data_IF_995408734460
#
_entry.id   IF_995408734460
#
_cell.length_a   1.000
_cell.length_b   1.000
_cell.length_c   1.000
_cell.angle_alpha   90.00
_cell.angle_beta   90.00
_cell.angle_gamma   90.00
#
_symmetry.space_group_name_H-M   'P 1'
#
loop_
_entity.id
_entity.type
_entity.pdbx_description
1 polymer ?
#
# COMPACT_ATOMS: atom_id res chain seq x y z
N UNK A 1 0.74 -27.18 -19.98
CA UNK A 1 1.66 -27.51 -19.16
C UNK A 1 1.28 -25.90 -17.87
N UNK A 2 0.48 -27.00 -16.72
CA UNK A 2 -0.43 -25.74 -15.91
C UNK A 2 0.21 -25.75 -14.72
N UNK A 3 0.03 -24.22 -14.27
CA UNK A 3 0.92 -23.74 -13.53
C UNK A 3 0.33 -24.36 -11.85
N UNK A 4 0.55 -25.70 -12.01
CA UNK A 4 -0.44 -26.62 -10.44
C UNK A 4 0.56 -26.13 -8.99
N UNK A 5 1.41 -25.37 -9.47
CA UNK A 5 1.84 -25.16 -7.92
C UNK A 5 2.38 -23.33 -7.62
N UNK A 6 2.05 -22.39 -8.69
CA UNK A 6 2.28 -21.49 -8.58
C UNK A 6 0.81 -20.51 -8.41
N UNK A 7 1.50 -19.90 -7.23
CA UNK A 7 -0.21 -19.16 -6.14
C UNK A 7 0.38 -17.50 -6.61
N UNK A 8 -0.63 -17.20 -7.03
CA UNK A 8 -0.83 -16.20 -7.49
C UNK A 8 -2.11 -14.85 -6.55
N UNK A 9 -1.21 -14.36 -6.24
CA UNK A 9 -2.42 -12.99 -6.04
C UNK A 9 -2.79 -11.72 -7.10
N UNK A 10 -3.35 -11.30 -6.50
CA UNK A 10 -4.05 -9.70 -7.29
C UNK A 10 -4.15 -8.47 -7.05
N UNK A 11 -4.16 -7.37 -7.48
CA UNK A 11 -3.91 -5.75 -6.96
C UNK A 11 -5.15 -5.41 -7.24
N UNK A 12 -6.09 -5.21 -6.27
CA UNK A 12 -7.14 -4.57 -5.92
C UNK A 12 -6.92 -3.07 -6.03
N UNK A 13 -5.77 -2.51 -6.56
CA UNK A 13 -6.00 -1.00 -6.98
C UNK A 13 -6.01 -0.94 -8.46
N UNK A 14 -5.79 -1.96 -8.83
CA UNK A 14 -5.62 -2.47 -10.63
C UNK A 14 -6.62 -3.38 -11.11
N UNK A 15 -7.14 -4.20 -10.72
CA UNK A 15 -8.44 -4.79 -11.25
C UNK A 15 -9.45 -4.14 -10.28
N UNK A 16 -10.75 -4.92 -10.66
CA UNK A 16 -11.70 -4.53 -10.05
C UNK A 16 -12.12 -3.25 -9.97
N UNK A 17 -11.47 -2.00 -10.33
CA UNK A 17 -11.86 -0.51 -10.13
C UNK A 17 -12.76 -0.24 -10.62
N UNK A 18 -14.28 -1.25 -11.57
CA UNK A 18 -15.45 -0.62 -11.42
C UNK A 18 -16.45 -0.78 -10.59
N UNK A 19 -15.57 -1.48 -9.45
CA UNK A 19 -16.64 -1.55 -8.16
C UNK A 19 -15.88 -0.40 -6.77
N UNK A 20 -16.96 -0.07 -6.19
CA UNK A 20 -16.29 0.18 -4.73
C UNK A 20 -15.08 -0.65 -4.28
N UNK A 21 -14.66 0.06 -3.24
CA UNK A 21 -13.08 -0.59 -2.29
C UNK A 21 -13.37 -1.61 -2.13
N UNK A 22 -14.81 -1.21 -0.94
CA UNK A 22 -15.09 -2.32 -0.30
C UNK A 22 -15.38 -3.98 -1.05
N UNK A 23 -16.32 -3.55 -2.01
CA UNK A 23 -16.24 -4.84 -2.63
C UNK A 23 -15.58 -5.56 -3.51
N UNK A 24 -14.68 -5.21 -3.66
CA UNK A 24 -13.23 -5.65 -4.57
C UNK A 24 -12.82 -7.05 -3.77
N UNK A 25 -12.67 -6.92 -2.81
CA UNK A 25 -11.95 -8.02 -2.15
C UNK A 25 -13.36 -9.64 -2.66
N UNK A 26 -14.53 -9.71 -2.63
CA UNK A 26 -15.61 -10.17 -2.73
C UNK A 26 -15.07 -10.48 -4.10
N UNK A 27 -15.11 -9.90 -5.18
CA UNK A 27 -15.04 -9.66 -6.41
C UNK A 27 -13.63 -10.60 -6.81
N UNK A 28 -12.31 -10.55 -6.21
CA UNK A 28 -11.31 -11.00 -6.52
C UNK A 28 -11.72 -13.05 -6.14
N UNK A 29 -12.53 -13.13 -4.48
CA UNK A 29 -12.52 -14.35 -4.26
C UNK A 29 -13.61 -15.15 -5.19
N UNK A 30 -14.61 -14.32 -5.65
CA UNK A 30 -15.18 -14.95 -6.69
C UNK A 30 -14.47 -15.31 -8.17
N UNK A 31 -13.75 -14.51 -8.42
CA UNK A 31 -12.35 -14.79 -9.35
C UNK A 31 -11.91 -16.11 -9.50
N UNK A 32 -11.68 -16.68 -7.96
CA UNK A 32 -11.03 -17.87 -7.56
C UNK A 32 -9.70 -17.28 -6.64
N UNK A 33 -9.01 -16.07 -6.94
CA UNK A 33 -8.15 -15.59 -5.94
C UNK A 33 -8.32 -15.51 -4.33
N UNK A 34 -6.91 -16.04 -3.83
CA UNK A 34 -7.10 -16.05 -2.62
C UNK A 34 -6.38 -15.29 -1.79
N UNK A 35 -5.52 -14.94 -2.32
CA UNK A 35 -4.36 -13.84 -1.95
C UNK A 35 -4.70 -12.35 -3.10
N UNK A 36 -4.59 -10.98 -2.05
CA UNK A 36 -4.47 -10.28 -2.79
C UNK A 36 -3.42 -9.38 -2.24
N UNK A 37 -3.09 -8.20 -3.01
CA UNK A 37 -2.05 -6.95 -2.13
C UNK A 37 -2.93 -5.58 -2.84
N UNK A 38 -2.58 -4.47 -1.92
CA UNK A 38 -3.13 -3.46 -2.50
C UNK A 38 -2.76 -1.98 -1.96
N UNK A 39 -2.44 -1.04 -2.69
CA UNK A 39 -2.24 0.19 -2.99
C UNK A 39 -2.25 0.97 -1.50
N UNK A 40 -1.80 1.87 -1.08
CA UNK A 40 -2.44 2.47 0.44
C UNK A 40 -3.73 3.36 -0.15
N UNK A 41 -4.92 3.26 0.15
CA UNK A 41 -6.06 3.42 -0.75
C UNK A 41 -6.30 5.02 -0.25
N UNK A 42 -6.40 5.45 0.83
CA UNK A 42 -6.17 7.15 0.86
C UNK A 42 -5.21 7.69 1.00
N UNK A 43 -5.73 8.28 0.06
CA UNK A 43 -4.44 9.45 -1.18
C UNK A 43 -4.42 10.81 -0.50
N UNK A 44 -5.72 10.98 0.53
CA UNK A 44 -5.77 12.24 0.76
C UNK A 44 -5.37 12.52 2.17
N UNK A 45 -5.86 10.98 3.02
CA UNK A 45 -5.51 10.99 4.37
C UNK A 45 -4.60 9.59 4.54
N UNK A 46 -3.27 10.32 4.81
CA UNK A 46 -2.42 9.20 4.92
C UNK A 46 -2.46 8.31 6.36
N UNK A 47 -3.49 8.90 7.49
CA UNK A 47 -3.55 8.63 8.42
C UNK A 47 -5.31 8.87 8.48
N UNK A 48 -5.60 7.44 7.85
CA UNK A 48 -7.72 7.28 7.58
C UNK A 48 -8.27 7.39 9.13
N UNK A 49 -9.58 7.58 9.12
CA UNK A 49 -10.08 7.70 10.22
C UNK A 49 -10.34 5.79 10.59
N UNK A 50 -10.33 5.62 11.42
CA UNK A 50 -10.39 4.23 12.15
C UNK A 50 -11.81 3.46 12.02
N UNK A 51 -13.26 3.81 11.74
CA UNK A 51 -13.74 3.24 11.07
C UNK A 51 -13.68 2.80 9.31
N UNK A 52 -13.00 3.61 8.73
CA UNK A 52 -12.58 3.75 7.12
C UNK A 52 -11.59 1.62 7.15
N UNK A 53 -10.65 2.14 7.81
CA UNK A 53 -10.09 0.71 8.41
C UNK A 53 -10.35 -0.58 8.78
N UNK A 54 -11.37 -0.23 9.65
CA UNK A 54 -12.10 -1.34 9.82
C UNK A 54 -12.69 -1.94 9.23
N UNK A 55 -13.60 -0.87 7.94
CA UNK A 55 -14.38 -1.65 7.02
C UNK A 55 -13.41 -2.25 6.06
N UNK A 56 -12.83 -1.51 5.62
CA UNK A 56 -11.43 -2.66 4.77
C UNK A 56 -11.46 -4.19 5.11
N UNK A 57 -10.50 -3.87 7.04
CA UNK A 57 -10.34 -4.95 7.20
C UNK A 57 -11.84 -6.29 7.70
N UNK A 58 -12.78 -5.65 7.81
CA UNK A 58 -13.72 -6.48 7.66
C UNK A 58 -14.06 -6.92 6.35
N UNK A 59 -14.28 -6.27 5.05
CA UNK A 59 -14.19 -6.85 3.68
C UNK A 59 -13.16 -7.52 3.36
N UNK A 60 -12.04 -7.36 3.91
CA UNK A 60 -10.63 -8.67 2.92
C UNK A 60 -11.59 -10.13 4.02
N UNK A 61 -12.06 -9.56 5.03
CA UNK A 61 -11.91 -10.75 6.09
C UNK A 61 -13.19 -12.28 5.80
N UNK A 62 -14.56 -11.08 5.58
CA UNK A 62 -15.49 -11.27 4.72
C UNK A 62 -15.66 -12.12 3.18
N UNK A 63 -14.76 -11.76 2.46
CA UNK A 63 -14.54 -12.18 1.50
C UNK A 63 -13.48 -13.54 1.34
N UNK A 64 -12.71 -13.65 2.70
CA UNK A 64 -11.68 -14.59 3.15
C UNK A 64 -10.60 -14.86 1.57
N UNK A 65 -10.12 -13.45 1.90
CA UNK A 65 -9.25 -13.24 1.19
C UNK A 65 -7.87 -12.69 1.80
N UNK A 66 -6.84 -13.09 1.59
CA UNK A 66 -5.38 -12.89 2.88
C UNK A 66 -4.87 -11.57 1.58
N UNK A 67 -4.40 -10.33 2.49
CA UNK A 67 -4.20 -9.46 2.22
C UNK A 67 -2.40 -9.51 2.18
N UNK A 68 -1.69 -9.64 1.00
CA UNK A 68 -0.19 -10.42 1.25
C UNK A 68 0.48 -9.41 0.42
N UNK A 69 0.40 -8.57 -0.04
CA UNK A 69 1.11 -6.97 0.26
C UNK A 69 0.29 -5.58 0.44
N UNK A 70 1.19 -4.74 1.24
CA UNK A 70 0.48 -3.40 0.94
C UNK A 70 1.47 -2.08 0.88
N UNK A 71 1.34 -1.65 -0.05
CA UNK A 71 2.19 -0.22 -0.72
C UNK A 71 1.88 0.67 1.11
N UNK A 72 2.76 1.37 1.53
CA UNK A 72 3.12 2.14 2.23
C UNK A 72 2.09 3.67 1.11
N UNK A 73 2.13 4.47 2.24
CA UNK A 73 1.84 5.75 1.94
C UNK A 73 2.57 6.60 0.07
N UNK A 74 2.07 6.80 -1.02
CA UNK A 74 3.41 6.84 -1.56
C UNK A 74 2.75 7.97 -2.84
N UNK A 75 1.62 9.20 -2.27
CA UNK A 75 1.09 10.29 -3.08
C UNK A 75 0.15 9.57 -4.14
N UNK A 76 -0.16 10.14 -5.35
CA UNK A 76 -1.31 9.68 -6.30
C UNK A 76 -0.88 8.30 -6.92
N UNK A 77 -1.39 7.31 -6.85
CA UNK A 77 -0.66 6.01 -7.93
C UNK A 77 -2.29 5.76 -8.85
N UNK A 78 -1.87 6.03 -9.94
CA UNK A 78 -0.59 6.38 -10.98
C UNK A 78 -0.60 7.51 -10.81
N UNK A 79 0.15 8.21 -10.84
CA UNK A 79 0.46 9.56 -11.06
C UNK A 79 1.76 10.11 -11.10
N UNK A 80 2.60 11.79 -11.22
CA UNK A 80 4.29 11.79 -11.76
C UNK A 80 5.43 11.76 -10.77
N UNK A 81 4.74 11.99 -9.19
CA UNK A 81 5.88 11.35 -8.22
C UNK A 81 5.79 10.02 -8.27
N UNK A 82 4.99 9.04 -8.31
CA UNK A 82 5.32 7.36 -8.47
C UNK A 82 5.42 7.08 -6.70
N UNK A 83 5.31 7.54 -5.99
CA UNK A 83 5.79 6.97 -4.56
C UNK A 83 6.27 8.57 -3.84
N UNK A 84 6.44 8.16 -1.80
CA UNK A 84 6.55 9.78 -1.55
C UNK A 84 8.18 9.65 -0.11
N UNK A 85 8.64 8.15 -0.45
CA UNK A 85 9.85 7.62 0.24
C UNK A 85 10.89 8.72 0.14
N UNK A 86 11.11 9.23 -1.00
CA UNK A 86 12.34 9.99 -1.22
C UNK A 86 12.43 11.48 -1.56
N UNK A 87 10.89 11.96 -1.81
CA UNK A 87 10.17 12.98 -1.56
C UNK A 87 10.14 13.86 -0.30
N UNK A 88 11.08 14.88 -0.82
CA UNK A 88 11.18 15.89 0.40
C UNK A 88 10.17 16.80 0.80
N UNK A 89 10.03 17.56 1.91
CA UNK A 89 8.88 18.38 2.37
C UNK A 89 7.54 17.60 2.92
N UNK A 90 6.58 17.68 2.61
CA UNK A 90 4.98 17.16 2.67
C UNK A 90 5.02 15.84 3.22
N UNK A 91 5.08 15.13 1.21
CA UNK A 91 5.12 13.64 0.93
C UNK A 91 5.73 12.66 2.48
N UNK A 92 7.14 13.30 2.80
CA UNK A 92 7.67 12.27 3.00
C UNK A 92 6.98 12.44 4.76
N UNK A 93 6.73 13.52 5.30
CA UNK A 93 5.56 13.45 6.40
C UNK A 93 4.46 12.70 6.40
N UNK A 94 3.78 12.84 5.70
CA UNK A 94 2.88 12.09 5.26
C UNK A 94 3.20 10.84 5.15
N UNK A 95 4.25 9.91 4.51
CA UNK A 95 4.65 8.65 4.48
C UNK A 95 4.96 8.18 5.93
N UNK A 96 5.74 9.36 6.84
CA UNK A 96 6.20 8.61 8.20
C UNK A 96 5.08 8.54 9.14
N UNK A 97 3.70 9.26 8.77
CA UNK A 97 3.00 9.42 9.38
C UNK A 97 2.11 8.28 9.12
N UNK A 98 2.05 7.83 8.30
CA UNK A 98 1.22 6.46 7.68
C UNK A 98 1.98 5.48 8.16
N UNK A 99 3.26 5.24 8.12
CA UNK A 99 4.23 3.88 8.82
C UNK A 99 3.94 3.02 9.85
N UNK A 100 3.31 3.52 10.96
CA UNK A 100 2.82 2.88 11.86
C UNK A 100 1.54 2.58 11.88
N UNK A 101 0.31 3.39 11.26
CA UNK A 101 -1.25 3.19 11.08
C UNK A 101 -1.19 1.81 9.77
N UNK A 102 -0.48 2.09 8.81
CA UNK A 102 -0.32 1.11 8.23
C UNK A 102 0.51 -0.28 8.20
N UNK A 103 1.61 -0.56 9.47
CA UNK A 103 1.74 -1.58 9.91
C UNK A 103 0.95 -2.27 10.64
N UNK A 104 -0.05 -1.63 11.75
CA UNK A 104 -0.89 -1.88 12.39
C UNK A 104 -2.15 -2.12 11.76
N UNK A 105 -2.50 -1.72 10.79
CA UNK A 105 -3.23 -2.13 9.80
C UNK A 105 -3.66 -3.76 9.40
N UNK A 106 -2.31 -3.77 9.08
CA UNK A 106 -1.55 -5.18 7.94
C UNK A 106 -1.19 -5.92 9.09
N UNK A 107 -1.01 -6.22 9.92
CA UNK A 107 -0.79 -6.92 11.29
C UNK A 107 -2.07 -7.45 11.53
N UNK A 108 -3.09 -6.46 11.75
CA UNK A 108 -3.97 -7.15 11.98
C UNK A 108 -4.71 -7.77 10.74
N UNK A 109 -4.33 -7.97 9.91
CA UNK A 109 -4.66 -9.03 8.67
C UNK A 109 -3.51 -10.20 8.58
N UNK A 110 -2.54 -9.84 9.17
CA UNK A 110 -1.60 -10.92 9.18
C UNK A 110 -1.14 -10.84 7.84
N UNK A 111 -0.82 -9.65 7.85
CA UNK A 111 -0.02 -9.03 6.22
C UNK A 111 1.27 -8.36 6.84
N UNK A 112 2.83 -8.94 6.25
CA UNK A 112 4.25 -8.62 6.94
C UNK A 112 4.95 -7.99 5.65
N UNK A 113 4.34 -7.75 4.75
CA UNK A 113 5.18 -7.51 3.33
C UNK A 113 5.03 -6.38 3.20
N UNK A 114 5.51 -5.24 3.18
CA UNK A 114 5.27 -3.63 2.38
C UNK A 114 6.07 -3.25 0.90
N UNK A 115 5.25 -2.51 0.85
CA UNK A 115 6.09 -1.60 -0.57
C UNK A 115 6.60 -0.30 -0.50
N UNK A 116 7.36 0.47 -0.07
CA UNK A 116 8.13 1.81 0.39
C UNK A 116 7.95 2.28 -1.12
N UNK A 117 7.73 3.11 -1.80
CA UNK A 117 8.07 3.51 -3.21
C UNK A 117 8.88 4.53 -3.22
N UNK A 118 9.48 4.43 -3.64
CA UNK A 118 11.01 4.98 -3.92
C UNK A 118 10.49 6.92 -3.98
N UNK A 119 9.21 6.81 -5.22
CA UNK A 119 9.65 8.35 -5.70
C UNK A 119 10.36 8.94 -6.72
N UNK A 120 10.13 9.89 -7.83
CA UNK A 120 10.84 10.03 -9.24
C UNK A 120 11.82 11.14 -8.53
N UNK A 121 12.60 11.21 -8.99
CA UNK A 121 13.54 12.43 -8.93
C UNK A 121 12.75 14.22 -9.18
N UNK A 122 12.41 15.23 -8.46
CA UNK A 122 12.08 15.94 -8.30
C UNK A 122 13.06 17.30 -8.65
N UNK A 123 13.04 18.47 -9.71
CA UNK A 123 13.72 19.47 -9.93
C UNK A 123 14.34 20.44 -8.66
N UNK A 124 14.90 20.74 -8.24
CA UNK A 124 15.30 21.53 -7.56
C UNK A 124 16.26 20.52 -6.04
N UNK A 125 16.00 19.19 -6.51
CA UNK A 125 17.08 18.56 -4.76
C UNK A 125 17.76 17.79 -6.32
N UNK A 126 18.74 17.45 -5.68
CA UNK A 126 19.94 16.54 -5.94
C UNK A 126 19.78 14.84 -5.39
N UNK A 127 20.09 14.50 -6.58
CA UNK A 127 19.91 13.11 -6.39
C UNK A 127 20.55 12.51 -4.81
N UNK A 128 21.65 12.90 -4.65
CA UNK A 128 21.99 12.43 -3.31
C UNK A 128 21.31 12.71 -2.21
N UNK A 129 20.63 13.77 -1.82
CA UNK A 129 19.68 14.31 -0.71
C UNK A 129 18.44 13.52 -1.27
N UNK A 130 18.14 13.13 -1.70
CA UNK A 130 16.81 11.73 -2.17
C UNK A 130 16.89 10.70 -1.68
N UNK A 131 18.72 10.19 -2.15
CA UNK A 131 18.61 9.09 -1.73
C UNK A 131 18.94 8.98 0.16
N UNK A 132 19.56 10.30 0.08
CA UNK A 132 20.11 10.20 1.85
C UNK A 132 18.41 10.39 2.25
N UNK A 133 17.52 10.69 2.30
CA UNK A 133 16.38 10.93 2.81
C UNK A 133 15.69 9.44 2.27
N UNK A 134 15.18 8.81 1.70
CA UNK A 134 15.35 7.33 1.26
C UNK A 134 15.35 6.50 1.95
N UNK A 135 16.75 6.28 2.39
CA UNK A 135 17.50 5.45 3.28
C UNK A 135 17.13 5.81 4.71
N UNK A 136 16.99 7.17 5.35
CA UNK A 136 16.63 7.38 6.33
C UNK A 136 15.16 6.75 6.60
N UNK A 137 13.77 7.25 5.94
CA UNK A 137 12.69 6.92 5.72
C UNK A 137 12.35 5.24 5.75
N UNK A 138 12.89 4.48 5.18
CA UNK A 138 13.54 3.31 4.75
C UNK A 138 13.69 2.54 6.15
N UNK A 139 14.62 3.07 6.55
CA UNK A 139 15.44 2.36 8.14
C UNK A 139 14.13 2.78 9.05
N UNK A 140 13.96 4.29 9.04
CA UNK A 140 12.65 4.64 10.50
C UNK A 140 11.19 3.46 9.89
N UNK A 141 10.62 3.27 8.92
CA UNK A 141 9.89 2.17 7.99
C UNK A 141 10.40 0.64 9.12
N UNK A 142 11.93 0.21 9.02
CA UNK A 142 11.94 -0.95 9.41
C UNK A 142 12.24 -1.11 10.49
N UNK A 143 12.24 -0.10 11.71
CA UNK A 143 12.10 -0.62 12.99
C UNK A 143 10.97 -0.24 13.41
N UNK A 144 9.72 0.01 12.75
CA UNK A 144 8.56 0.56 13.45
C UNK A 144 7.85 -1.11 13.57
#
# INVERSE_FOLDING_TARGET
MGFTDTRFNVNLSILFTELPLLERPAAARAAGFTAVELWWPWVDAPVPEQAELHALRSALNDARVRLVGLNFYAGQLPGPDRGALSIPGEESEKFRANVPVAIEFAKSLGCTSFNALYGNRIEGVSAAEQDALALENLVFAARA
#
